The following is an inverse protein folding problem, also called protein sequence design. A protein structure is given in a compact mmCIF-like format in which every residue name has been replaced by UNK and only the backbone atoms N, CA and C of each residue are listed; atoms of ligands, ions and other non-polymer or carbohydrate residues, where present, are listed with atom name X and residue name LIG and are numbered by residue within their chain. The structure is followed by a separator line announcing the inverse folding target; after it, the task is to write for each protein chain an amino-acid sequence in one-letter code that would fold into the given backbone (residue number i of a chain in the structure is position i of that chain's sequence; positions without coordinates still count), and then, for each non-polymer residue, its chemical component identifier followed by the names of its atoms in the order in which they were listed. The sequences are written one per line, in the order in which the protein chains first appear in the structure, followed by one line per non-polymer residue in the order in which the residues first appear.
data_IF_390112275983
#
_entry.id   IF_390112275983
#
_cell.length_a   1.000
_cell.length_b   1.000
_cell.length_c   1.000
_cell.angle_alpha   90.00
_cell.angle_beta   90.00
_cell.angle_gamma   90.00
#
_symmetry.space_group_name_H-M   'P 1'
#
loop_
_entity.id
_entity.type
_entity.pdbx_description
1 polymer ?
#
# COMPACT_ATOMS: atom_id res chain seq x y z
N UNK A 1 23.68 4.54 1.80
CA UNK A 1 23.64 3.50 0.23
C UNK A 1 21.98 3.21 0.15
N UNK A 2 20.85 3.81 0.67
CA UNK A 2 19.38 3.44 1.07
C UNK A 2 18.76 4.14 -0.03
N UNK A 3 19.06 5.41 -0.62
CA UNK A 3 18.13 6.11 -1.75
C UNK A 3 17.63 5.47 -2.87
N UNK A 4 18.82 4.84 -3.53
CA UNK A 4 18.55 4.29 -4.64
C UNK A 4 17.86 2.81 -4.53
N UNK A 5 17.31 2.30 -3.48
CA UNK A 5 16.64 1.19 -3.06
C UNK A 5 15.13 1.60 -2.72
N UNK A 6 15.11 2.97 -2.45
CA UNK A 6 13.77 3.82 -1.74
C UNK A 6 13.46 4.16 -3.04
N UNK A 7 13.77 4.77 -3.81
CA UNK A 7 13.52 5.00 -5.65
C UNK A 7 12.98 4.24 -6.38
N UNK A 8 13.98 2.97 -6.05
CA UNK A 8 12.71 1.76 -7.02
C UNK A 8 11.98 0.92 -6.33
N UNK A 9 11.71 0.64 -5.14
CA UNK A 9 10.21 0.66 -4.11
C UNK A 9 9.26 1.57 -4.95
N UNK A 10 9.57 2.96 -4.41
CA UNK A 10 8.75 3.76 -5.29
C UNK A 10 8.47 3.53 -6.27
N UNK A 11 9.51 3.49 -7.41
CA UNK A 11 8.89 3.07 -8.70
C UNK A 11 7.75 1.68 -9.04
N UNK A 12 8.60 0.58 -8.82
CA UNK A 12 7.72 -0.37 -8.24
C UNK A 12 6.01 -0.27 -7.43
N UNK A 13 5.86 0.41 -6.58
CA UNK A 13 4.43 0.88 -6.14
C UNK A 13 3.78 1.43 -7.24
N UNK A 14 4.19 2.32 -7.54
CA UNK A 14 3.57 3.16 -9.39
C UNK A 14 3.29 2.21 -10.18
N UNK A 15 3.87 1.05 -10.58
CA UNK A 15 4.02 0.73 -11.11
C UNK A 15 2.97 -0.82 -11.40
N UNK A 16 3.12 -1.26 -10.26
CA UNK A 16 1.79 -2.21 -9.62
C UNK A 16 0.41 -1.49 -9.30
N UNK A 17 0.15 -0.08 -9.25
CA UNK A 17 -0.90 0.85 -8.67
C UNK A 17 -0.72 0.40 -7.60
N UNK A 18 -0.64 1.23 -6.33
CA UNK A 18 -0.42 0.66 -5.16
C UNK A 18 -0.40 2.18 -4.52
N UNK A 19 -1.13 2.78 -4.67
CA UNK A 19 -1.06 4.58 -4.22
C UNK A 19 -1.38 4.35 -2.48
N UNK A 20 -1.67 3.79 -1.77
CA UNK A 20 -2.11 3.27 -0.24
C UNK A 20 -0.51 3.07 0.00
N UNK A 21 0.46 2.06 -0.21
CA UNK A 21 1.71 1.51 0.20
C UNK A 21 2.18 2.51 -0.37
N UNK A 22 2.37 3.61 -1.47
CA UNK A 22 3.27 4.98 -1.45
C UNK A 22 2.78 6.00 -0.80
N UNK A 23 1.75 6.22 -0.09
CA UNK A 23 1.16 6.84 0.84
C UNK A 23 2.12 6.50 2.24
N UNK A 24 2.09 5.26 3.05
CA UNK A 24 2.70 4.94 3.77
C UNK A 24 3.89 4.69 3.78
N UNK A 25 4.62 4.75 2.68
CA UNK A 25 5.98 4.54 2.43
C UNK A 25 7.11 5.29 3.68
N UNK A 26 6.79 6.44 3.21
CA UNK A 26 7.48 7.34 3.98
C UNK A 26 7.72 7.36 5.65
N UNK A 27 6.35 7.12 6.16
CA UNK A 27 5.60 6.53 7.49
C UNK A 27 6.90 5.36 7.86
N UNK A 28 6.73 4.25 7.11
CA UNK A 28 6.81 2.94 7.61
C UNK A 28 8.70 2.40 7.37
N UNK A 29 9.24 3.77 6.28
CA UNK A 29 10.59 4.21 6.83
C UNK A 29 10.80 4.57 7.87
N UNK A 30 10.70 5.90 8.58
CA UNK A 30 10.66 5.98 9.95
C UNK A 30 10.65 5.03 10.76
N UNK A 31 10.08 4.45 10.69
CA UNK A 31 9.28 3.52 12.17
C UNK A 31 10.90 2.56 12.00
N UNK A 32 11.11 1.94 10.73
CA UNK A 32 12.23 1.16 9.96
C UNK A 32 13.22 1.63 11.05
N UNK A 33 13.94 2.88 10.47
CA UNK A 33 14.64 3.45 10.96
C UNK A 33 15.08 3.74 12.55
N UNK A 34 13.73 3.82 12.86
CA UNK A 34 13.61 3.99 14.44
C UNK A 34 13.77 3.02 15.06
N UNK A 35 14.01 1.87 14.86
CA UNK A 35 13.84 0.48 15.41
C UNK A 35 12.48 -0.52 15.79
N UNK A 36 11.47 0.76 15.48
CA UNK A 36 10.26 -0.03 15.46
C UNK A 36 9.48 -0.84 15.02
N UNK A 37 9.88 -1.52 14.25
CA UNK A 37 9.25 -2.49 12.86
C UNK A 37 10.63 -2.88 12.05
N UNK A 38 10.67 -4.51 11.82
CA UNK A 38 11.58 -4.78 10.69
C UNK A 38 11.48 -4.44 9.51
N UNK A 39 12.19 -5.05 8.18
CA UNK A 39 11.80 -4.89 6.76
C UNK A 39 10.80 -6.38 6.37
N UNK A 40 10.35 -7.09 7.00
CA UNK A 40 9.62 -8.49 6.82
C UNK A 40 8.67 -7.65 7.08
N UNK A 41 8.13 -7.35 8.63
CA UNK A 41 6.73 -6.14 9.28
C UNK A 41 6.18 -5.23 8.45
N UNK A 42 7.46 -4.74 7.61
CA UNK A 42 6.56 -3.18 7.20
C UNK A 42 6.52 -3.88 5.55
N UNK A 43 7.19 -4.46 5.01
CA UNK A 43 6.25 -5.21 4.04
C UNK A 43 4.83 -5.69 3.91
N UNK A 44 4.77 -6.77 4.99
CA UNK A 44 3.46 -7.01 5.18
C UNK A 44 2.64 -6.00 5.55
N UNK A 45 2.72 -4.64 6.34
CA UNK A 45 1.72 -3.56 6.91
C UNK A 45 1.67 -2.81 5.36
N UNK A 46 2.50 -2.74 4.46
CA UNK A 46 2.01 -2.36 3.27
C UNK A 46 1.25 -2.99 2.46
N UNK A 47 1.15 -4.35 2.56
CA UNK A 47 0.64 -4.80 1.36
C UNK A 47 -1.11 -5.38 1.96
N UNK A 48 -1.07 -5.20 3.49
CA UNK A 48 -2.52 -5.41 4.27
C UNK A 48 -3.26 -3.78 4.05
N UNK A 49 -2.36 -2.79 4.19
CA UNK A 49 -3.73 -1.90 3.94
C UNK A 49 -3.39 -1.50 2.50
N UNK A 50 -3.15 -1.59 1.24
CA UNK A 50 -2.97 -2.02 0.10
C UNK A 50 -4.48 -2.60 -0.38
N UNK A 51 -4.39 -4.10 0.44
CA UNK A 51 -5.22 -4.90 0.03
C UNK A 51 -7.16 -4.61 0.60
N UNK A 52 -6.73 -4.10 1.75
CA UNK A 52 -8.07 -3.30 2.66
C UNK A 52 -8.77 -2.77 1.60
N UNK A 53 -7.67 -1.59 1.05
CA UNK A 53 -8.26 -0.57 0.47
C UNK A 53 -8.66 -1.13 -1.15
N UNK A 54 -8.09 -1.85 -1.53
CA UNK A 54 -8.90 -2.98 -3.29
C UNK A 54 -10.17 -3.39 -2.26
N UNK A 55 -9.98 -4.04 -1.03
CA UNK A 55 -11.10 -5.11 -1.27
C UNK A 55 -12.50 -3.96 -0.82
N UNK A 56 -12.06 -3.10 0.03
CA UNK A 56 -12.94 -1.99 0.23
C UNK A 56 -13.61 -1.11 -0.81
N UNK A 57 -13.19 -1.09 -2.22
CA UNK A 57 -13.37 -0.63 -3.88
C UNK A 57 -14.60 -1.52 -4.36
N UNK A 58 -13.66 -2.75 -4.45
CA UNK A 58 -14.34 -3.87 -4.88
C UNK A 58 -16.09 -3.98 -4.47
N UNK A 59 -16.22 -3.92 -2.99
CA UNK A 59 -17.14 -3.89 -2.28
C UNK A 59 -18.22 -2.74 -3.03
N UNK A 60 -17.76 -1.62 -2.78
CA UNK A 60 -18.60 -0.44 -3.10
C UNK A 60 -18.81 -0.35 -4.36
N UNK A 61 -18.01 -1.03 -5.61
CA UNK A 61 -18.33 -1.62 -6.85
C UNK A 61 -19.69 -2.39 -6.80
N UNK A 62 -19.44 -3.22 -6.04
CA UNK A 62 -20.45 -4.60 -6.26
C UNK A 62 -21.87 -3.81 -5.52
N UNK A 63 -21.90 -3.09 -4.69
CA UNK A 63 -22.91 -2.28 -4.11
C UNK A 63 -23.92 -1.32 -5.20
N UNK A 64 -22.67 -0.64 -5.62
CA UNK A 64 -23.34 0.20 -6.66
C UNK A 64 -24.11 -0.55 -7.74
N UNK A 65 -23.75 -1.82 -8.46
CA UNK A 65 -24.08 -2.39 -9.40
C UNK A 65 -25.44 -2.85 -9.49
N UNK A 66 -25.62 -3.14 -8.25
CA UNK A 66 -26.33 -3.88 -7.47
C UNK A 66 -27.83 -2.93 -7.38
N UNK A 67 -27.84 -1.81 -7.33
CA UNK A 67 -28.38 -0.75 -7.21
C UNK A 67 -29.12 -0.24 -9.05
N UNK A 68 -28.32 -0.61 -10.26
CA UNK A 68 -28.13 -0.17 -11.38
C UNK A 68 -29.20 -1.43 -12.13
N UNK A 69 -29.02 -2.26 -11.63
CA UNK A 69 -29.79 -3.50 -12.06
C UNK A 69 -31.33 -4.02 -11.92
N UNK A 70 -32.10 -2.70 -11.25
CA UNK A 70 -33.35 -2.76 -10.90
C UNK A 70 -33.94 -1.39 -12.36
#
# INVERSE_FOLDING_TARGET
MHASTIDSIRKSLVGLRMPRALEALDATLRRIEQGEIDGIQAFDELLVEELTLRESRRIKAALMMARLTT
#
